data_IF_176118772012
#
_entry.id   IF_176118772012
#
_cell.length_a   1.000
_cell.length_b   1.000
_cell.length_c   1.000
_cell.angle_alpha   90.00
_cell.angle_beta   90.00
_cell.angle_gamma   90.00
#
_symmetry.space_group_name_H-M   'P 1'
#
loop_
_entity.id
_entity.type
_entity.pdbx_description
1 polymer ?
#
# COMPACT_ATOMS: atom_id res chain seq x y z
N UNK A 1 2.58 17.36 -9.96
CA UNK A 1 1.72 16.12 -8.08
C UNK A 1 2.35 14.78 -8.58
N UNK A 2 2.91 14.45 -7.19
CA UNK A 2 3.52 13.09 -6.86
C UNK A 2 2.37 12.47 -5.68
N UNK A 3 2.60 11.08 -6.72
CA UNK A 3 1.86 10.09 -6.16
C UNK A 3 2.51 9.23 -5.18
N UNK A 4 1.78 8.11 -4.16
CA UNK A 4 2.04 7.79 -3.40
C UNK A 4 3.00 6.43 -4.04
N UNK A 5 2.54 6.21 -5.08
CA UNK A 5 3.19 5.40 -6.46
C UNK A 5 5.03 5.80 -7.09
N UNK A 6 5.08 6.98 -6.62
CA UNK A 6 6.63 8.00 -6.88
C UNK A 6 7.38 7.55 -6.13
N UNK A 7 6.71 7.58 -4.21
CA UNK A 7 7.69 7.81 -3.86
C UNK A 7 8.05 6.59 -2.60
N UNK A 8 7.15 5.43 -3.48
CA UNK A 8 6.77 4.20 -2.53
C UNK A 8 7.38 2.51 -3.04
N UNK A 9 8.04 1.67 -3.02
CA UNK A 9 8.63 1.06 -3.39
C UNK A 9 8.00 -0.48 -3.24
N UNK A 10 7.88 -1.38 -3.89
CA UNK A 10 7.33 -2.51 -4.04
C UNK A 10 7.56 -3.93 -3.40
N UNK A 11 7.62 -4.47 -2.78
CA UNK A 11 8.28 -5.75 -2.38
C UNK A 11 7.97 -6.91 -2.20
N UNK A 12 8.15 -8.07 -3.03
CA UNK A 12 7.47 -9.22 -2.45
C UNK A 12 7.79 -9.72 -1.42
N UNK A 13 7.53 -10.66 0.06
CA UNK A 13 7.84 -11.11 0.73
C UNK A 13 7.22 -12.71 1.04
N UNK A 14 7.63 -13.20 1.77
CA UNK A 14 7.39 -14.75 2.06
C UNK A 14 6.16 -15.14 2.07
N UNK A 15 5.25 -13.75 2.76
CA UNK A 15 4.04 -13.82 3.79
C UNK A 15 3.05 -12.72 2.56
N UNK A 16 3.54 -12.23 1.84
CA UNK A 16 3.10 -11.24 0.54
C UNK A 16 3.31 -10.63 -0.23
N UNK A 17 3.24 -8.73 0.41
CA UNK A 17 4.01 -7.57 -0.23
C UNK A 17 4.22 -6.45 0.36
N UNK A 18 5.08 -6.14 0.98
CA UNK A 18 5.84 -4.67 1.52
C UNK A 18 5.57 -3.84 0.87
N UNK A 19 5.39 -2.65 1.12
CA UNK A 19 5.09 -1.76 0.39
C UNK A 19 6.25 -0.36 1.30
N UNK A 20 7.23 0.15 1.03
CA UNK A 20 7.90 0.99 1.81
C UNK A 20 7.72 2.46 1.18
N UNK A 21 7.24 3.30 1.90
CA UNK A 21 7.00 4.73 1.38
C UNK A 21 8.33 6.04 2.44
N UNK A 22 8.35 6.53 1.28
CA UNK A 22 9.77 7.37 1.87
C UNK A 22 9.41 7.96 2.77
N UNK A 23 10.45 8.70 4.16
CA UNK A 23 9.93 9.62 5.18
C UNK A 23 9.49 10.84 4.97
N UNK A 24 9.76 11.74 2.83
CA UNK A 24 9.20 12.49 2.60
C UNK A 24 7.89 12.55 2.71
N UNK A 25 6.88 11.61 2.94
CA UNK A 25 6.05 11.60 3.09
C UNK A 25 5.40 11.44 4.21
N UNK A 26 4.27 12.41 4.71
CA UNK A 26 4.07 12.42 6.08
C UNK A 26 3.44 11.31 6.57
N UNK A 27 3.55 10.50 7.62
CA UNK A 27 2.83 8.84 8.06
C UNK A 27 1.76 9.02 7.44
N UNK A 28 0.96 10.19 8.52
CA UNK A 28 -0.48 10.30 8.60
C UNK A 28 -1.18 10.28 6.86
N UNK A 29 -0.51 10.91 6.32
CA UNK A 29 -1.17 10.41 4.84
C UNK A 29 -1.24 9.39 4.22
N UNK A 30 -0.11 8.52 4.43
CA UNK A 30 -0.10 6.91 4.15
C UNK A 30 -1.01 6.19 4.96
N UNK A 31 -1.50 6.49 6.42
CA UNK A 31 -2.07 6.01 7.43
C UNK A 31 -3.59 6.01 6.58
N UNK A 32 -3.81 7.19 6.40
CA UNK A 32 -5.25 7.85 5.54
C UNK A 32 -5.36 7.08 4.26
N UNK A 33 -4.20 6.97 3.26
CA UNK A 33 -4.36 6.15 2.06
C UNK A 33 -4.71 4.52 2.41
N UNK A 34 -4.18 3.31 3.57
CA UNK A 34 -4.35 2.36 4.04
C UNK A 34 -5.52 2.21 4.36
N UNK A 35 -5.92 3.07 5.47
CA UNK A 35 -7.10 3.02 6.14
C UNK A 35 -8.26 3.17 4.88
N UNK A 36 -8.06 3.80 3.82
CA UNK A 36 -9.40 3.70 3.16
C UNK A 36 -9.57 2.76 2.16
N UNK A 37 -8.06 2.13 2.47
CA UNK A 37 -7.77 0.64 1.46
C UNK A 37 -8.23 -0.02 1.82
N UNK A 38 -8.49 -0.45 3.14
CA UNK A 38 -9.09 -1.49 4.42
C UNK A 38 -10.06 -1.45 4.60
N UNK A 39 -10.59 -0.41 4.69
CA UNK A 39 -12.21 0.02 4.97
C UNK A 39 -13.09 0.00 3.66
N UNK A 40 -12.64 -0.65 2.76
CA UNK A 40 -13.05 -0.15 1.26
C UNK A 40 -13.59 0.97 0.45
N UNK A 41 -13.06 1.98 1.55
CA UNK A 41 -13.29 3.46 0.62
C UNK A 41 -12.38 3.33 -0.67
N UNK A 42 -11.53 2.50 -0.88
CA UNK A 42 -10.39 2.63 -1.81
C UNK A 42 -10.88 1.41 -2.45
N UNK A 43 -11.30 1.75 -4.27
CA UNK A 43 -11.02 1.14 -5.33
C UNK A 43 -10.04 0.55 -5.52
N UNK A 44 -8.97 0.37 -5.31
CA UNK A 44 -7.78 0.48 -5.47
C UNK A 44 -7.33 -0.82 -6.09
N UNK A 45 -7.99 -1.94 -4.94
CA UNK A 45 -7.95 -3.64 -5.24
C UNK A 45 -8.75 -3.50 -6.15
N UNK A 46 -8.91 -4.70 -6.96
CA UNK A 46 -9.86 -5.70 -7.66
C UNK A 46 -10.51 -6.67 -5.89
N UNK A 47 -11.69 -7.15 -6.57
CA UNK A 47 -12.29 -8.11 -5.87
C UNK A 47 -11.48 -9.06 -5.16
N UNK A 48 -11.19 -9.85 -6.22
CA UNK A 48 -10.24 -11.24 -6.64
C UNK A 48 -9.01 -10.66 -5.61
N UNK A 49 -8.30 -9.56 -5.82
CA UNK A 49 -6.96 -9.11 -4.93
C UNK A 49 -6.95 -8.97 -3.76
N UNK A 50 -8.53 -8.58 -3.37
CA UNK A 50 -8.97 -8.16 -1.84
C UNK A 50 -9.40 -9.72 -1.40
N UNK A 51 -9.66 -10.58 -1.89
CA UNK A 51 -10.01 -12.02 -1.49
C UNK A 51 -8.50 -12.70 -0.93
N UNK A 52 -7.83 -12.05 -1.88
CA UNK A 52 -6.25 -13.02 -1.35
C UNK A 52 -5.70 -12.31 -0.46
N UNK A 53 -5.72 -10.88 -0.06
CA UNK A 53 -5.44 -10.82 1.08
C UNK A 53 -5.94 -11.24 2.67
N UNK A 54 -4.91 -11.48 3.52
CA UNK A 54 -5.07 -12.60 5.01
C UNK A 54 -5.11 -10.89 5.64
N UNK A 55 -4.13 -10.26 5.89
CA UNK A 55 -3.90 -9.41 6.70
C UNK A 55 -3.33 -8.01 6.25
N UNK A 56 -3.55 -7.00 7.11
CA UNK A 56 -2.40 -5.93 6.79
C UNK A 56 -2.42 -5.31 7.66
N UNK A 57 -1.24 -5.08 8.14
CA UNK A 57 -0.44 -4.00 8.87
C UNK A 57 0.82 -2.86 8.42
N UNK A 58 0.52 -1.73 8.91
CA UNK A 58 1.22 -0.91 8.76
C UNK A 58 2.00 -0.42 9.78
N UNK A 59 3.94 0.07 10.05
CA UNK A 59 4.33 0.36 10.68
C UNK A 59 5.31 1.60 10.22
N UNK A 60 5.30 2.80 11.08
CA UNK A 60 6.24 3.66 11.12
C UNK A 60 7.41 3.73 11.87
N UNK A 61 8.47 3.47 10.39
CA UNK A 61 10.07 3.38 11.19
C UNK A 61 10.55 4.53 10.74
N UNK A 62 11.69 4.73 11.37
CA UNK A 62 12.82 5.70 11.34
C UNK A 62 13.26 6.49 10.11
N UNK A 63 12.97 5.76 8.78
CA UNK A 63 13.25 5.82 7.09
C UNK A 63 12.00 5.96 7.11
N UNK A 64 10.71 5.80 6.76
CA UNK A 64 9.58 5.62 6.67
C UNK A 64 8.63 5.15 7.02
N UNK A 65 7.22 4.89 6.35
CA UNK A 65 6.46 4.70 6.62
C UNK A 65 6.36 2.65 5.45
N UNK A 66 6.19 1.98 6.52
CA UNK A 66 6.01 0.05 6.12
C UNK A 66 4.72 -0.07 5.87
N UNK A 67 4.35 -0.51 5.17
CA UNK A 67 2.86 -1.17 5.21
C UNK A 67 3.10 -2.67 4.57
N UNK A 68 2.61 -3.93 5.02
CA UNK A 68 2.41 -5.16 4.74
C UNK A 68 1.26 -5.81 4.66
N UNK A 69 1.38 -6.46 3.36
CA UNK A 69 0.00 -7.05 2.99
C UNK A 69 0.38 -8.54 2.93
N UNK A 70 -0.40 -9.16 4.01
CA UNK A 70 -0.28 -10.59 3.98
C UNK A 70 -1.27 -11.07 3.23
N UNK A 71 -1.02 -12.32 2.22
CA UNK A 71 -1.66 -12.70 1.53
C UNK A 71 -0.79 -13.40 0.16
N UNK A 72 -2.06 -14.18 -0.65
CA UNK A 72 -1.30 -15.18 -2.31
C UNK A 72 -1.48 -13.75 -2.89
N UNK A 73 -0.24 -12.47 -2.64
CA UNK A 73 0.23 -11.09 -3.79
C UNK A 73 0.78 -10.81 -4.54
N UNK A 74 1.02 -10.52 -5.78
CA UNK A 74 2.11 -10.19 -5.85
C UNK A 74 2.60 -8.39 -6.20
N UNK A 75 3.51 -8.30 -6.56
CA UNK A 75 4.27 -6.65 -6.47
C UNK A 75 3.42 -5.90 -7.25
N UNK A 76 3.36 -6.72 -8.72
CA UNK A 76 2.20 -6.30 -9.57
C UNK A 76 1.29 -5.96 -9.49
N UNK A 77 0.14 -6.59 -8.87
CA UNK A 77 -1.23 -6.31 -8.18
C UNK A 77 -1.56 -4.69 -7.26
N UNK A 78 -0.07 -5.06 -6.60
CA UNK A 78 -0.33 -3.92 -5.74
C UNK A 78 0.33 -2.84 -5.95
N UNK A 79 1.54 -2.48 -7.19
CA UNK A 79 1.68 -1.41 -7.69
C UNK A 79 0.44 -0.83 -8.69
N UNK A 80 -0.26 -1.95 -9.11
CA UNK A 80 -1.50 -1.38 -10.22
C UNK A 80 -2.54 -1.07 -9.27
N UNK A 81 -2.60 -1.57 -8.09
CA UNK A 81 -3.60 -0.70 -7.61
C UNK A 81 -3.08 0.47 -6.96
N UNK A 82 -2.20 0.83 -6.31
CA UNK A 82 -1.85 2.03 -5.76
C UNK A 82 -1.68 2.99 -7.21
N UNK A 83 -1.57 2.41 -8.61
CA UNK A 83 -1.61 3.35 -9.89
C UNK A 83 -3.02 3.59 -9.90
N UNK A 84 -4.01 2.95 -9.68
CA UNK A 84 -5.78 3.09 -9.45
C UNK A 84 -5.98 4.52 -8.46
N UNK A 85 -4.86 4.49 -7.22
CA UNK A 85 -5.72 6.07 -6.64
C UNK A 85 -5.05 6.61 -7.62
N UNK A 86 -6.10 7.76 -7.46
CA UNK A 86 -5.66 8.87 -7.92
C UNK A 86 -5.25 9.93 -7.17
N UNK A 87 -4.71 9.96 -5.72
CA UNK A 87 -4.84 10.44 -5.12
C UNK A 87 -3.06 10.97 -4.48
N UNK A 88 -3.55 12.40 -4.78
CA UNK A 88 -2.20 13.75 -4.75
C UNK A 88 -1.56 13.78 -3.45
N UNK A 89 -0.25 13.22 -3.27
CA UNK A 89 0.46 13.44 -1.79
C UNK A 89 0.63 14.82 -1.56
#
# INVERSE_FOLDING_TARGET
DRTIKDVSTVQKTAEGVAVHVDNSVEAKKVFAIVENCQTGQCNCMSAETKAKVTGMEVVQGEDGTQIHIAGDLSPEEITAAMARSTKTL
#
